data_IF_393049738171
#
_entry.id   IF_393049738171
#
_cell.length_a   1.000
_cell.length_b   1.000
_cell.length_c   1.000
_cell.angle_alpha   90.00
_cell.angle_beta   90.00
_cell.angle_gamma   90.00
#
_symmetry.space_group_name_H-M   'P 1'
#
loop_
_entity.id
_entity.type
_entity.pdbx_description
1 polymer ?
#
# COMPACT_ATOMS: atom_id res chain seq x y z
N UNK A 1 12.47 7.68 1.78
CA UNK A 1 12.06 7.74 0.14
C UNK A 1 13.10 7.13 -1.01
N UNK A 2 14.26 7.72 -1.39
CA UNK A 2 15.09 6.80 -2.41
C UNK A 2 15.53 5.63 -2.25
N UNK A 3 15.39 5.26 -0.69
CA UNK A 3 16.16 3.59 -0.25
C UNK A 3 14.95 3.02 -0.41
N UNK A 4 13.48 3.56 -0.04
CA UNK A 4 12.20 2.58 0.54
C UNK A 4 12.00 2.20 -0.82
N UNK A 5 11.94 3.02 -1.87
CA UNK A 5 11.35 2.42 -3.38
C UNK A 5 12.80 1.57 -3.52
N UNK A 6 13.97 2.05 -3.28
CA UNK A 6 14.83 1.10 -4.10
C UNK A 6 14.33 -0.41 -3.32
N UNK A 7 14.29 -0.55 -1.96
CA UNK A 7 13.82 -1.82 -1.86
C UNK A 7 12.59 -2.45 -1.72
N UNK A 8 11.75 -1.55 -2.35
CA UNK A 8 10.27 -2.08 -2.55
C UNK A 8 10.44 -2.69 -4.02
N UNK A 9 11.43 -2.03 -4.85
CA UNK A 9 11.30 -2.47 -6.29
C UNK A 9 12.41 -3.50 -6.70
N UNK A 10 13.35 -4.14 -5.57
CA UNK A 10 13.75 -5.32 -5.20
C UNK A 10 12.55 -6.31 -4.92
N UNK A 11 11.62 -6.00 -3.65
CA UNK A 11 10.88 -6.78 -3.43
C UNK A 11 10.05 -7.33 -4.43
N UNK A 12 9.44 -6.36 -5.43
CA UNK A 12 8.50 -6.82 -6.42
C UNK A 12 9.01 -7.74 -7.36
N UNK A 13 10.55 -7.40 -7.30
CA UNK A 13 11.35 -7.71 -8.38
C UNK A 13 12.02 -9.51 -7.99
N UNK A 14 11.91 -9.89 -7.33
CA UNK A 14 12.39 -11.09 -6.73
C UNK A 14 11.55 -11.88 -5.45
N UNK A 15 10.23 -11.12 -5.02
CA UNK A 15 9.56 -11.83 -3.68
C UNK A 15 7.95 -11.91 -4.83
N UNK A 16 7.95 -11.84 -6.13
CA UNK A 16 6.74 -11.70 -6.58
C UNK A 16 6.07 -13.44 -6.29
N UNK A 17 6.30 -14.53 -5.70
CA UNK A 17 5.73 -15.62 -5.26
C UNK A 17 4.65 -15.17 -3.69
N UNK A 18 5.31 -13.89 -2.98
CA UNK A 18 4.54 -13.26 -2.05
C UNK A 18 3.00 -12.60 -2.32
N UNK A 19 2.94 -12.42 -3.69
CA UNK A 19 2.00 -11.78 -4.00
C UNK A 19 0.59 -13.03 -4.91
N UNK A 20 0.98 -13.84 -4.73
CA UNK A 20 0.43 -15.05 -5.77
C UNK A 20 -0.78 -14.97 -5.02
N UNK A 21 -1.60 -15.37 -6.27
CA UNK A 21 -3.20 -15.18 -5.29
C UNK A 21 -3.81 -14.25 -4.04
N UNK A 22 -2.99 -13.49 -4.32
CA UNK A 22 -4.08 -12.62 -3.71
C UNK A 22 -4.97 -11.52 -4.38
N UNK A 23 -6.08 -10.97 -4.01
CA UNK A 23 -7.13 -10.28 -4.81
C UNK A 23 -7.04 -9.09 -4.03
N UNK A 24 -5.85 -8.62 -2.74
CA UNK A 24 -6.52 -7.35 -1.98
C UNK A 24 -4.99 -7.34 -1.05
N UNK A 25 -4.75 -6.27 -0.90
CA UNK A 25 -3.59 -5.49 -0.55
C UNK A 25 -4.05 -4.55 0.46
N UNK A 26 -3.61 -4.23 1.87
CA UNK A 26 -3.57 -2.63 2.16
C UNK A 26 -2.24 -2.64 3.07
N UNK A 27 -1.63 -1.39 2.47
CA UNK A 27 -0.71 -0.79 3.21
C UNK A 27 -0.98 0.42 4.35
N UNK A 28 -0.61 -0.58 5.37
CA UNK A 28 -0.95 0.10 6.79
C UNK A 28 0.22 1.33 6.83
N UNK A 29 -0.29 2.46 7.42
CA UNK A 29 1.00 3.39 7.57
C UNK A 29 1.55 3.88 6.30
N UNK A 30 1.08 3.83 4.86
CA UNK A 30 1.89 3.88 4.06
C UNK A 30 2.22 5.11 3.58
N UNK A 31 1.60 5.96 4.31
CA UNK A 31 2.50 7.55 4.06
C UNK A 31 2.49 8.41 2.56
N UNK A 32 3.76 8.29 2.34
CA UNK A 32 3.81 8.67 0.98
C UNK A 32 3.47 7.86 -0.24
N UNK A 33 2.67 6.61 0.04
CA UNK A 33 2.13 5.91 -0.97
C UNK A 33 3.40 5.48 -1.94
N UNK A 34 4.58 5.33 -1.61
CA UNK A 34 5.39 5.17 -2.70
C UNK A 34 5.46 3.30 -2.86
N UNK A 35 5.29 2.73 -1.89
CA UNK A 35 4.71 1.34 -1.38
C UNK A 35 3.91 0.80 -2.46
N UNK A 36 2.80 1.23 -1.61
CA UNK A 36 1.51 0.76 -2.46
C UNK A 36 1.65 1.15 -4.21
N UNK A 37 1.88 2.40 -4.66
CA UNK A 37 2.55 2.76 -5.71
C UNK A 37 2.94 1.66 -6.98
N UNK A 38 4.21 1.15 -6.06
CA UNK A 38 5.17 0.12 -6.63
C UNK A 38 4.82 -0.63 -6.82
N UNK A 39 3.62 -1.83 -5.61
CA UNK A 39 2.63 -2.73 -5.99
C UNK A 39 1.84 -2.87 -6.73
N UNK A 40 1.38 -1.94 -7.07
CA UNK A 40 0.29 -1.90 -7.93
C UNK A 40 0.34 -1.66 -8.80
N UNK A 41 1.29 -1.24 -9.39
CA UNK A 41 1.86 -0.83 -10.80
C UNK A 41 2.69 -1.95 -11.36
N UNK A 42 3.12 -3.02 -10.37
CA UNK A 42 3.35 -4.24 -10.93
C UNK A 42 2.71 -5.88 -10.75
N UNK A 43 2.22 -5.19 -9.58
CA UNK A 43 0.59 -6.38 -10.03
C UNK A 43 -0.94 -5.68 -10.39
N UNK A 44 -1.26 -5.41 -11.58
CA UNK A 44 -2.23 -4.21 -11.57
C UNK A 44 -3.23 -5.58 -11.15
N UNK A 45 -3.69 -6.84 -11.45
CA UNK A 45 -4.77 -7.65 -10.87
C UNK A 45 -5.15 -7.38 -9.08
N UNK A 46 -3.61 -6.92 -8.52
CA UNK A 46 -4.35 -6.82 -6.86
C UNK A 46 -4.60 -5.05 -6.88
N UNK A 47 -5.44 -5.57 -6.27
CA UNK A 47 -6.82 -4.29 -5.95
C UNK A 47 -5.63 -3.75 -4.14
N UNK A 48 -4.79 -3.13 -4.49
CA UNK A 48 -3.92 -2.38 -3.43
C UNK A 48 -4.57 -1.03 -2.95
N UNK A 49 -4.77 -0.93 -1.37
CA UNK A 49 -5.38 0.16 -0.78
C UNK A 49 -4.44 0.49 0.61
N UNK A 50 -4.46 2.53 0.15
CA UNK A 50 -3.72 2.89 1.48
C UNK A 50 -4.56 2.75 2.68
N UNK A 51 -4.46 2.68 4.10
CA UNK A 51 -4.38 2.76 5.29
C UNK A 51 -4.17 3.60 6.36
N UNK A 52 -4.62 4.78 6.25
CA UNK A 52 -3.65 6.04 7.65
C UNK A 52 -4.75 6.71 8.07
N UNK A 53 -4.13 7.15 8.90
CA UNK A 53 -5.05 8.36 9.92
C UNK A 53 -5.40 9.05 9.01
N UNK A 54 -6.89 9.69 9.51
CA UNK A 54 -7.86 10.62 8.44
C UNK A 54 -7.14 11.82 8.17
N UNK A 55 -6.52 12.29 9.27
CA UNK A 55 -5.40 13.51 8.83
C UNK A 55 -4.83 13.58 7.33
N UNK A 56 -3.80 12.37 7.12
CA UNK A 56 -3.03 12.09 5.93
C UNK A 56 -3.90 11.37 5.07
N UNK A 57 -4.90 10.83 4.92
CA UNK A 57 -5.50 10.31 3.87
C UNK A 57 -6.54 11.87 2.98
N UNK A 58 -6.16 12.68 4.24
CA UNK A 58 -6.75 13.79 3.40
C UNK A 58 -5.91 14.87 2.59
N UNK A 59 -4.30 14.86 3.17
CA UNK A 59 -3.70 15.32 2.19
C UNK A 59 -3.16 14.87 0.96
N UNK A 60 -3.63 13.39 0.84
CA UNK A 60 -3.64 12.56 -0.71
C UNK A 60 -4.51 12.92 -1.49
N UNK A 61 -5.69 13.20 -0.80
CA UNK A 61 -6.93 12.92 -1.84
C UNK A 61 -7.28 13.71 -2.92
N UNK A 62 -6.09 15.06 -3.19
CA UNK A 62 -5.64 15.36 -4.28
C UNK A 62 -4.64 14.57 -5.70
N UNK A 63 -3.90 13.73 -5.06
CA UNK A 63 -3.48 12.98 -5.28
C UNK A 63 -3.98 11.94 -6.85
N UNK A 64 -3.95 12.09 -8.09
CA UNK A 64 -5.15 11.78 -9.37
C UNK A 64 -3.92 10.54 -9.63
N UNK A 65 -3.94 9.28 -8.64
CA UNK A 65 -3.27 8.05 -8.70
C UNK A 65 -4.38 7.42 -8.43
N UNK A 66 -4.78 5.91 -9.04
CA UNK A 66 -5.85 4.57 -9.04
C UNK A 66 -5.98 4.12 -7.69
N UNK A 67 -5.10 4.71 -6.56
CA UNK A 67 -5.39 4.22 -5.23
C UNK A 67 -6.51 4.33 -4.59
N UNK A 68 -6.86 3.21 -3.73
CA UNK A 68 -8.13 3.57 -2.56
C UNK A 68 -7.47 3.71 -1.52
N UNK A 69 -8.07 4.79 -1.03
CA UNK A 69 -7.57 5.05 0.36
C UNK A 69 -8.48 5.28 1.35
N UNK A 70 -8.20 4.36 2.19
CA UNK A 70 -9.31 4.04 3.92
C UNK A 70 -8.44 4.94 5.08
N UNK A 71 -9.34 5.78 5.50
CA UNK A 71 -9.21 6.38 6.54
C UNK A 71 -9.30 5.43 7.96
N UNK A 72 -8.29 5.53 9.20
CA UNK A 72 -9.01 4.66 10.15
C UNK A 72 -7.79 4.89 11.01
N UNK A 73 -7.87 4.28 12.62
CA UNK A 73 -6.79 3.93 13.44
C UNK A 73 -6.58 2.45 13.12
N UNK A 74 -5.05 2.05 13.17
CA UNK A 74 -4.86 0.78 12.88
C UNK A 74 -4.94 -0.41 14.05
N UNK A 75 -4.82 0.62 15.22
CA UNK A 75 -4.76 0.04 16.77
C UNK A 75 -6.48 -0.24 17.17
N UNK A 76 -7.37 0.47 16.23
CA UNK A 76 -8.92 -0.35 16.84
C UNK A 76 -9.16 -1.08 15.98
N UNK A 77 -9.62 -0.86 14.26
CA UNK A 77 -9.51 -1.84 13.46
C UNK A 77 -8.63 -1.68 12.12
N UNK A 78 -8.46 -2.67 11.33
CA UNK A 78 -7.86 -2.66 10.12
C UNK A 78 -8.72 -3.51 9.10
N UNK A 79 -9.19 -2.61 8.25
CA UNK A 79 -10.17 -2.95 7.16
C UNK A 79 -9.88 -5.11 5.94
N UNK A 80 -10.79 -5.60 6.49
CA UNK A 80 -10.44 -6.99 5.68
C UNK A 80 -9.42 -7.18 4.26
N UNK A 81 -8.74 -7.48 4.48
CA UNK A 81 -8.04 -8.08 3.22
C UNK A 81 -7.03 -9.33 2.91
N UNK A 82 -6.86 -10.10 1.95
CA UNK A 82 -5.90 -10.87 2.15
C UNK A 82 -4.30 -10.77 2.46
N UNK A 83 -4.02 -9.86 2.50
CA UNK A 83 -2.99 -9.57 3.18
C UNK A 83 -2.49 -8.03 3.91
N UNK A 84 -2.02 -7.72 4.24
CA UNK A 84 -1.41 -6.26 5.35
C UNK A 84 0.11 -6.34 5.11
N UNK A 85 0.33 -5.17 4.74
CA UNK A 85 1.65 -4.86 4.20
C UNK A 85 2.02 -3.99 5.33
N UNK A 86 2.82 -3.79 6.34
CA UNK A 86 3.04 -3.37 7.35
C UNK A 86 5.11 -3.15 7.07
N UNK A 87 5.23 -1.81 6.50
CA UNK A 87 6.73 -1.13 5.90
C UNK A 87 6.69 0.41 6.74
N UNK A 88 7.91 0.61 7.07
CA UNK A 88 7.88 2.22 7.10
C UNK A 88 8.51 2.67 6.04
N UNK A 89 7.55 3.06 5.13
CA UNK A 89 8.29 3.87 4.24
C UNK A 89 8.02 5.56 4.57
#
# INVERSE_FOLDING_TARGET
MASDSGMMNLVVRDCKPVFKGLDTLIDVGGGTETCARIISKAFPHLKCRVFDLPLVVKLFFSSSLNLDYVAGEMFQSIPPADAILLKQC
#
